data_IF_955898670096
#
_entry.id   IF_955898670096
#
_cell.length_a   1.000
_cell.length_b   1.000
_cell.length_c   1.000
_cell.angle_alpha   90.00
_cell.angle_beta   90.00
_cell.angle_gamma   90.00
#
_symmetry.space_group_name_H-M   'P 1'
#
loop_
_entity.id
_entity.type
_entity.pdbx_description
1 polymer ?
#
# COMPACT_ATOMS: atom_id res chain seq x y z
N UNK A 1 9.25 -8.47 -29.91
CA UNK A 1 10.51 -8.49 -29.10
C UNK A 1 10.23 -9.35 -27.66
N UNK A 2 10.95 -9.95 -26.91
CA UNK A 2 10.82 -10.70 -25.84
C UNK A 2 10.68 -9.89 -24.46
N UNK A 3 9.29 -10.43 -23.60
CA UNK A 3 8.71 -9.95 -22.43
C UNK A 3 9.92 -9.28 -21.36
N UNK A 4 10.37 -8.45 -21.02
CA UNK A 4 10.80 -8.05 -19.97
C UNK A 4 10.79 -8.67 -18.46
N UNK A 5 11.80 -9.38 -18.08
CA UNK A 5 11.95 -10.35 -16.94
C UNK A 5 12.63 -9.69 -16.10
N UNK A 6 12.38 -8.79 -15.04
CA UNK A 6 13.13 -8.64 -13.84
C UNK A 6 12.60 -9.17 -12.34
N UNK A 7 13.59 -8.97 -11.77
CA UNK A 7 13.61 -9.32 -10.17
C UNK A 7 13.18 -8.01 -9.41
N UNK A 8 12.41 -8.52 -8.74
CA UNK A 8 12.20 -6.83 -7.71
C UNK A 8 12.24 -7.37 -6.81
N UNK A 9 12.38 -6.80 -5.40
CA UNK A 9 13.13 -6.70 -4.39
C UNK A 9 12.35 -5.39 -3.24
N UNK A 10 11.27 -5.80 -1.86
CA UNK A 10 11.07 -5.12 -1.07
C UNK A 10 11.76 -5.47 0.17
N UNK A 11 11.92 -3.99 0.77
CA UNK A 11 12.31 -3.66 2.18
C UNK A 11 11.69 -2.66 2.70
N UNK A 12 10.86 -2.08 2.44
CA UNK A 12 10.56 -1.04 3.14
C UNK A 12 10.46 -0.80 4.38
N UNK A 13 9.40 -1.65 5.06
CA UNK A 13 8.89 -1.78 6.37
C UNK A 13 9.51 -3.17 7.07
N UNK A 14 8.34 -4.11 7.22
CA UNK A 14 8.63 -5.36 8.19
C UNK A 14 8.28 -6.76 6.81
N UNK A 15 8.32 -6.17 5.51
CA UNK A 15 8.16 -8.08 4.55
C UNK A 15 9.40 -7.74 3.44
N UNK A 16 10.39 -8.38 4.12
CA UNK A 16 11.13 -8.74 3.19
C UNK A 16 10.68 -9.69 1.80
N UNK A 17 10.88 -9.53 0.75
CA UNK A 17 9.94 -9.90 -0.72
C UNK A 17 10.83 -9.64 -1.81
N UNK A 18 11.00 -10.88 -1.97
CA UNK A 18 11.48 -10.88 -4.30
C UNK A 18 10.27 -11.96 -4.61
N UNK A 19 10.09 -11.01 -5.92
CA UNK A 19 9.55 -12.22 -6.83
C UNK A 19 10.15 -11.88 -8.15
N UNK A 20 9.60 -12.61 -9.05
CA UNK A 20 9.74 -12.34 -10.67
C UNK A 20 8.94 -12.18 -11.58
N UNK A 21 8.71 -10.86 -12.04
CA UNK A 21 7.58 -11.24 -13.38
C UNK A 21 8.28 -10.95 -14.83
N UNK A 22 7.59 -11.61 -15.43
CA UNK A 22 8.34 -11.94 -17.19
C UNK A 22 6.68 -11.01 -17.54
N UNK A 23 7.01 -9.97 -18.27
CA UNK A 23 5.49 -9.13 -18.92
C UNK A 23 5.21 -8.61 -17.76
N UNK A 24 3.56 -9.05 -17.86
CA UNK A 24 2.70 -9.10 -16.94
C UNK A 24 2.61 -10.00 -15.93
N UNK A 25 3.25 -11.29 -16.55
CA UNK A 25 3.07 -12.85 -15.73
C UNK A 25 3.87 -12.78 -13.97
N UNK A 26 3.24 -13.10 -13.04
CA UNK A 26 3.62 -13.50 -12.30
C UNK A 26 4.52 -14.64 -12.14
N UNK A 27 5.48 -15.08 -11.81
CA UNK A 27 6.54 -16.49 -12.39
C UNK A 27 7.01 -16.71 -10.74
N UNK A 28 7.43 -15.69 -9.75
CA UNK A 28 7.05 -16.08 -8.44
C UNK A 28 7.30 -14.52 -7.46
N UNK A 29 7.06 -15.27 -6.16
CA UNK A 29 6.99 -14.37 -5.40
C UNK A 29 6.88 -15.18 -3.79
N UNK A 30 7.88 -14.18 -3.11
CA UNK A 30 8.33 -15.39 -1.77
C UNK A 30 8.62 -13.75 -0.85
N UNK A 31 7.67 -13.81 0.50
CA UNK A 31 7.76 -12.90 1.19
C UNK A 31 8.20 -14.02 2.67
N UNK A 32 8.89 -12.36 3.43
CA UNK A 32 9.23 -13.48 4.93
C UNK A 32 9.08 -12.11 5.57
N UNK A 33 8.04 -11.91 6.15
CA UNK A 33 7.33 -10.98 7.49
C UNK A 33 8.04 -11.34 8.76
N UNK A 34 8.42 -10.11 8.92
CA UNK A 34 9.05 -10.09 10.39
C UNK A 34 7.74 -9.43 11.58
N UNK A 35 6.76 -9.36 10.73
CA UNK A 35 5.32 -8.60 11.75
C UNK A 35 5.69 -9.43 13.44
N UNK A 36 5.62 -10.40 13.93
CA UNK A 36 5.81 -11.23 14.71
C UNK A 36 6.58 -10.81 16.03
N UNK A 37 7.63 -10.46 15.49
CA UNK A 37 8.58 -10.07 16.44
C UNK A 37 8.17 -8.37 16.99
N UNK A 38 7.36 -7.54 16.21
CA UNK A 38 6.87 -6.53 16.31
C UNK A 38 5.64 -6.34 17.29
N UNK A 39 4.95 -7.35 16.67
CA UNK A 39 3.79 -7.23 17.62
C UNK A 39 3.54 -7.53 19.52
N UNK A 40 4.75 -7.91 19.68
CA UNK A 40 5.27 -7.39 21.61
C UNK A 40 5.06 -5.65 21.82
N UNK A 41 5.63 -4.86 21.03
CA UNK A 41 5.56 -3.77 20.85
C UNK A 41 4.95 -2.78 20.75
N UNK A 42 3.27 -3.34 19.78
CA UNK A 42 2.18 -2.35 19.71
C UNK A 42 2.72 -1.69 18.10
N UNK A 43 4.05 -2.59 17.57
CA UNK A 43 3.81 -1.62 16.40
C UNK A 43 5.56 -1.61 15.87
N UNK A 44 5.76 -0.96 14.26
CA UNK A 44 7.27 -1.70 13.54
C UNK A 44 8.10 -1.24 14.48
N UNK A 45 9.10 -1.68 15.12
CA UNK A 45 10.53 -1.49 15.39
C UNK A 45 11.44 -1.53 14.54
N UNK A 46 11.91 -0.14 14.34
CA UNK A 46 12.75 -0.06 12.70
C UNK A 46 14.08 -0.65 12.71
N UNK A 47 14.79 -0.55 14.27
CA UNK A 47 16.06 -1.58 14.50
C UNK A 47 15.59 -3.36 14.04
N UNK A 48 14.60 -3.74 14.30
CA UNK A 48 14.54 -5.29 14.43
C UNK A 48 14.25 -5.42 13.25
N UNK A 49 12.96 -4.53 12.56
CA UNK A 49 12.42 -4.61 11.10
C UNK A 49 14.06 -4.73 9.88
N UNK A 50 15.07 -4.48 10.59
CA UNK A 50 16.28 -3.92 9.13
C UNK A 50 17.20 -5.02 9.92
N UNK A 51 17.03 -5.88 11.22
CA UNK A 51 17.94 -6.95 11.22
C UNK A 51 17.08 -8.34 10.63
N UNK A 52 15.55 -8.63 10.93
CA UNK A 52 15.17 -8.95 10.05
C UNK A 52 15.27 -8.89 8.65
N UNK A 53 15.42 -7.86 7.95
CA UNK A 53 15.53 -8.22 6.36
C UNK A 53 16.98 -8.38 6.01
N UNK A 54 18.01 -8.09 6.83
CA UNK A 54 19.77 -8.80 6.66
C UNK A 54 19.84 -9.77 6.67
N UNK A 55 18.58 -10.79 7.70
CA UNK A 55 18.76 -12.38 7.59
C UNK A 55 17.72 -12.74 6.47
N UNK A 56 17.28 -12.21 6.46
CA UNK A 56 15.81 -12.94 5.25
C UNK A 56 16.38 -12.30 3.62
N UNK A 57 17.42 -11.58 3.72
CA UNK A 57 17.31 -11.45 1.87
C UNK A 57 17.84 -12.20 1.47
N UNK A 58 18.56 -12.50 1.89
CA UNK A 58 19.25 -13.93 0.61
C UNK A 58 18.44 -14.99 0.65
N UNK A 59 17.78 -15.51 1.71
CA UNK A 59 17.19 -16.93 1.73
C UNK A 59 16.16 -16.74 0.58
N UNK A 60 15.42 -15.47 0.88
CA UNK A 60 14.07 -14.79 -0.32
C UNK A 60 14.37 -14.44 -1.66
N UNK A 61 15.45 -14.21 -2.13
CA UNK A 61 15.95 -13.79 -3.18
C UNK A 61 16.45 -15.01 -3.84
N UNK A 62 16.92 -15.91 -3.01
CA UNK A 62 17.25 -17.16 -3.85
C UNK A 62 16.29 -18.11 -3.99
N UNK A 63 15.00 -17.70 -3.02
CA UNK A 63 14.14 -18.89 -3.29
C UNK A 63 13.10 -18.55 -4.05
N UNK A 64 13.10 -17.01 -4.59
CA UNK A 64 12.39 -16.36 -5.60
C UNK A 64 12.83 -17.06 -7.17
N UNK A 65 14.14 -17.08 -7.49
CA UNK A 65 14.90 -17.55 -8.40
C UNK A 65 14.48 -19.04 -8.73
N UNK A 66 14.91 -19.46 -7.34
CA UNK A 66 14.44 -21.28 -7.48
C UNK A 66 13.13 -21.54 -7.93
N UNK A 67 12.21 -20.50 -7.13
CA UNK A 67 11.11 -21.10 -7.64
C UNK A 67 10.12 -20.49 -9.06
N UNK A 68 11.17 -20.07 -9.61
CA UNK A 68 11.52 -19.20 -10.83
C UNK A 68 11.61 -19.96 -12.23
N UNK A 69 12.55 -21.18 -11.37
CA UNK A 69 13.34 -22.05 -12.39
C UNK A 69 14.63 -21.15 -13.00
N UNK A 70 15.18 -19.79 -12.20
CA UNK A 70 16.10 -18.93 -13.11
C UNK A 70 16.84 -18.85 -12.63
N UNK A 71 18.34 -18.50 -12.68
CA UNK A 71 19.53 -17.91 -12.10
C UNK A 71 19.77 -16.30 -12.49
N UNK A 72 20.49 -15.68 -11.63
CA UNK A 72 20.58 -14.30 -11.72
C UNK A 72 20.87 -13.39 -12.79
N UNK A 73 21.70 -14.75 -13.88
CA UNK A 73 21.68 -14.51 -15.63
C UNK A 73 20.54 -13.91 -16.12
N UNK A 74 19.40 -14.66 -15.94
CA UNK A 74 17.88 -14.92 -16.51
C UNK A 74 17.62 -13.69 -16.69
N UNK A 75 17.52 -12.98 -16.03
CA UNK A 75 16.68 -11.41 -15.72
C UNK A 75 17.10 -10.17 -16.54
N UNK A 76 16.45 -9.66 -16.94
CA UNK A 76 16.70 -8.64 -17.63
C UNK A 76 17.11 -7.39 -16.89
N UNK A 77 16.28 -7.01 -15.85
CA UNK A 77 16.88 -5.81 -14.87
C UNK A 77 16.12 -6.56 -13.04
N UNK A 78 17.17 -5.48 -12.63
CA UNK A 78 16.86 -5.77 -10.98
C UNK A 78 16.08 -4.82 -10.75
N UNK A 79 15.23 -4.70 -9.97
CA UNK A 79 14.02 -3.44 -9.35
C UNK A 79 13.92 -3.41 -8.24
N UNK A 80 14.19 -2.34 -7.50
CA UNK A 80 14.22 -2.82 -5.57
C UNK A 80 13.57 -1.37 -4.94
N UNK A 81 12.78 -1.32 -4.09
CA UNK A 81 12.09 -0.34 -3.46
C UNK A 81 12.90 0.57 -2.76
N UNK A 82 12.93 1.92 -3.70
CA UNK A 82 14.21 3.10 -2.79
C UNK A 82 13.91 3.87 -1.65
N UNK A 83 12.55 3.38 -1.84
CA UNK A 83 11.74 4.93 -1.00
C UNK A 83 10.69 4.75 -1.40
N UNK A 84 9.33 5.61 -0.75
CA UNK A 84 9.44 6.19 0.83
C UNK A 84 9.54 4.45 1.66
N UNK A 85 10.33 4.93 3.04
CA UNK A 85 10.29 3.74 3.96
C UNK A 85 11.18 3.71 5.10
N UNK A 86 11.15 2.72 6.06
CA UNK A 86 12.57 2.97 6.93
C UNK A 86 13.46 2.92 6.26
N UNK A 87 14.72 3.72 6.92
CA UNK A 87 15.82 4.46 6.08
C UNK A 87 16.63 3.06 6.30
N UNK A 88 16.77 2.07 7.87
CA UNK A 88 17.82 0.82 7.94
C UNK A 88 17.03 -0.29 7.08
N UNK A 89 15.77 -0.50 6.66
CA UNK A 89 15.37 -1.41 6.21
C UNK A 89 15.58 -1.08 4.68
N UNK A 90 15.10 0.12 4.16
CA UNK A 90 15.53 0.32 2.68
C UNK A 90 17.26 0.09 2.18
N UNK A 91 18.21 0.58 3.32
CA UNK A 91 19.42 0.69 2.93
C UNK A 91 19.96 -1.47 2.94
N UNK A 92 19.49 -2.17 3.34
CA UNK A 92 19.32 -3.12 2.96
C UNK A 92 19.20 -4.11 2.13
N UNK A 93 17.81 -4.11 1.11
CA UNK A 93 17.37 -3.81 0.20
C UNK A 93 18.12 -3.26 -0.84
N UNK A 94 18.35 -2.00 -1.09
CA UNK A 94 18.93 -1.25 -2.06
C UNK A 94 20.48 -1.73 -2.08
N UNK A 95 20.95 -1.98 -1.19
CA UNK A 95 22.59 -2.51 -0.94
C UNK A 95 23.15 -3.74 -1.18
N UNK A 96 21.77 -4.73 -1.30
CA UNK A 96 21.63 -6.14 -1.90
C UNK A 96 21.13 -6.05 -3.01
N UNK A 97 20.42 -5.23 -3.43
CA UNK A 97 19.88 -5.47 -4.82
C UNK A 97 21.38 -5.08 -6.02
N UNK A 98 21.85 -4.07 -5.37
CA UNK A 98 23.03 -3.24 -6.17
C UNK A 98 24.44 -4.21 -6.44
N UNK A 99 24.55 -4.80 -5.38
CA UNK A 99 25.60 -5.91 -5.11
C UNK A 99 24.99 -7.12 -6.11
N UNK A 100 23.50 -7.68 -6.21
CA UNK A 100 23.23 -8.66 -7.09
C UNK A 100 23.75 -8.16 -8.50
N UNK A 101 23.19 -6.43 -9.19
CA UNK A 101 22.92 -5.79 -10.51
C UNK A 101 24.31 -5.83 -10.75
N UNK A 102 25.29 -5.63 -10.07
CA UNK A 102 26.88 -5.30 -10.05
C UNK A 102 27.70 -6.98 -10.35
N UNK A 103 27.09 -7.89 -10.24
CA UNK A 103 27.78 -8.95 -10.09
C UNK A 103 26.58 -9.64 -11.25
N UNK A 104 25.93 -9.52 -11.25
CA UNK A 104 25.39 -10.19 -12.56
C UNK A 104 25.46 -9.42 -14.23
N UNK A 105 25.94 -8.05 -14.12
CA UNK A 105 26.02 -7.00 -14.96
C UNK A 105 24.88 -7.09 -15.64
N UNK A 106 23.93 -6.28 -14.65
CA UNK A 106 22.19 -6.34 -15.08
C UNK A 106 22.04 -4.84 -14.86
N UNK A 107 21.18 -4.35 -15.32
CA UNK A 107 20.40 -2.37 -14.94
C UNK A 107 19.79 -2.73 -13.97
N UNK A 108 19.76 -1.83 -13.15
CA UNK A 108 19.28 -1.34 -11.55
C UNK A 108 18.14 -0.28 -12.04
N UNK A 109 16.99 -0.32 -11.04
CA UNK A 109 16.11 0.52 -11.14
C UNK A 109 15.64 0.76 -9.41
N UNK A 110 16.06 1.68 -8.65
CA UNK A 110 15.58 2.28 -7.54
C UNK A 110 14.13 2.63 -7.79
N UNK A 111 13.26 2.30 -7.30
CA UNK A 111 11.93 2.59 -7.52
C UNK A 111 10.82 2.88 -6.40
N UNK A 112 9.60 3.62 -6.38
CA UNK A 112 8.83 3.84 -5.35
C UNK A 112 7.83 3.08 -5.21
N UNK A 113 8.01 2.55 -3.61
CA UNK A 113 7.35 1.57 -3.24
C UNK A 113 5.70 2.21 -3.30
N UNK A 114 5.45 3.34 -3.30
CA UNK A 114 4.12 3.70 -3.37
C UNK A 114 3.44 3.42 -4.92
N UNK A 115 4.09 3.78 -5.82
CA UNK A 115 3.85 3.31 -7.00
C UNK A 115 3.37 1.94 -7.31
N UNK A 116 4.43 1.57 -6.77
CA UNK A 116 4.33 -0.02 -6.55
C UNK A 116 3.16 -1.06 -6.55
N UNK A 117 3.11 -0.22 -5.75
CA UNK A 117 1.21 -0.91 -4.93
C UNK A 117 0.05 -0.62 -6.28
N UNK A 118 -0.30 0.45 -7.34
CA UNK A 118 -0.57 0.78 -8.13
C UNK A 118 -0.16 -0.64 -9.37
N UNK A 119 1.27 -0.32 -9.29
CA UNK A 119 1.71 -1.14 -10.51
C UNK A 119 1.16 -2.70 -10.72
N UNK A 120 0.98 -3.45 -9.40
CA UNK A 120 0.81 -4.84 -9.20
C UNK A 120 -0.47 -5.12 -9.81
N UNK A 121 -1.72 -4.22 -9.56
CA UNK A 121 -2.80 -4.68 -10.38
C UNK A 121 -2.83 -4.95 -11.94
N UNK A 122 -2.11 -4.99 -12.45
CA UNK A 122 -1.06 -4.94 -14.06
C UNK A 122 -1.73 -6.57 -14.08
N UNK A 123 -1.07 -6.89 -13.33
CA UNK A 123 -0.23 -8.59 -12.53
C UNK A 123 -2.57 -9.41 -13.33
N UNK A 124 -3.26 -8.61 -12.76
CA UNK A 124 -4.38 -9.46 -12.97
C UNK A 124 -5.49 -8.63 -14.35
N UNK A 125 -5.26 -7.05 -14.07
CA UNK A 125 -5.88 -6.59 -15.07
C UNK A 125 -5.84 -5.76 -16.34
N UNK A 126 -4.27 -6.14 -16.79
CA UNK A 126 -3.24 -5.75 -18.06
C UNK A 126 -2.91 -4.55 -17.44
N UNK A 127 -3.22 -3.66 -18.81
CA UNK A 127 -2.55 -2.58 -18.92
C UNK A 127 -2.75 -1.35 -18.24
N UNK A 128 -2.32 -0.36 -17.67
CA UNK A 128 -2.78 0.80 -16.76
C UNK A 128 -3.62 1.63 -18.23
N UNK A 129 -4.60 2.01 -17.89
CA UNK A 129 -5.56 3.12 -18.63
C UNK A 129 -5.25 4.30 -18.63
N UNK A 130 -4.82 5.37 -19.48
CA UNK A 130 -4.54 6.79 -20.15
C UNK A 130 -5.31 7.14 -18.50
N UNK A 131 -4.44 7.91 -18.02
CA UNK A 131 -5.34 9.42 -17.01
C UNK A 131 -6.41 8.35 -16.09
N UNK A 132 -5.76 7.68 -15.20
CA UNK A 132 -6.51 6.43 -14.21
C UNK A 132 -6.44 7.40 -12.95
N UNK A 133 -6.90 7.27 -12.13
CA UNK A 133 -7.38 7.58 -10.52
C UNK A 133 -7.01 6.17 -9.54
N UNK A 134 -5.69 6.70 -9.07
CA UNK A 134 -5.69 5.77 -8.10
C UNK A 134 -5.59 5.75 -6.67
N UNK A 135 -6.28 5.45 -5.93
CA UNK A 135 -6.39 5.70 -4.01
C UNK A 135 -5.22 4.42 -3.37
N UNK A 136 -4.03 5.15 -3.15
CA UNK A 136 -4.00 4.34 -2.09
C UNK A 136 -3.74 4.27 -0.56
N UNK A 137 -3.92 3.09 -0.08
CA UNK A 137 -4.70 3.04 1.73
C UNK A 137 -3.76 1.92 2.24
N UNK A 138 -2.68 1.99 2.93
CA UNK A 138 -1.60 1.67 3.54
C UNK A 138 -1.43 1.90 4.93
N UNK A 139 -0.71 1.68 5.67
CA UNK A 139 -0.66 1.75 6.98
C UNK A 139 -0.29 3.41 6.97
N UNK A 140 1.07 3.50 6.37
CA UNK A 140 1.35 4.86 6.41
C UNK A 140 1.27 5.90 5.18
N UNK A 141 0.17 6.04 4.86
CA UNK A 141 -0.08 6.27 3.51
C UNK A 141 -1.54 6.28 3.24
N UNK A 142 -2.39 7.32 3.33
CA UNK A 142 -3.66 7.49 2.30
C UNK A 142 -3.76 8.97 1.61
N UNK A 143 -3.56 8.17 -0.20
CA UNK A 143 -3.49 9.14 -1.37
C UNK A 143 -4.51 8.50 -2.31
N UNK A 144 -4.68 10.19 -2.87
CA UNK A 144 -5.20 10.38 -4.26
C UNK A 144 -4.12 10.53 -5.11
N UNK A 145 -4.38 9.31 -6.40
CA UNK A 145 -2.72 10.02 -7.20
C UNK A 145 -3.78 10.04 -8.64
N UNK A 146 -3.41 11.09 -9.40
CA UNK A 146 -3.57 11.13 -10.80
C UNK A 146 -2.08 10.17 -11.76
N UNK A 147 -2.78 8.71 -12.76
CA UNK A 147 -1.65 7.97 -13.29
C UNK A 147 -1.82 8.86 -14.73
N UNK A 148 -1.36 9.47 -14.81
CA UNK A 148 -0.51 10.36 -16.57
C UNK A 148 0.21 9.21 -16.89
N UNK A 149 1.15 8.45 -16.99
CA UNK A 149 2.03 7.38 -17.42
C UNK A 149 2.52 6.78 -15.90
N UNK A 150 2.32 4.94 -15.60
CA UNK A 150 2.96 4.60 -14.68
C UNK A 150 4.52 4.70 -14.56
N UNK A 151 5.22 4.55 -15.68
CA UNK A 151 6.54 4.41 -15.59
C UNK A 151 7.37 5.96 -15.46
N UNK A 152 6.74 7.07 -15.26
CA UNK A 152 7.01 8.62 -15.85
C UNK A 152 6.26 9.81 -15.16
N UNK A 153 4.84 9.74 -14.94
CA UNK A 153 4.48 10.94 -14.05
C UNK A 153 2.57 10.25 -13.88
N UNK A 154 3.16 11.10 -12.28
CA UNK A 154 2.28 10.91 -11.47
C UNK A 154 1.98 12.05 -10.48
N UNK A 155 0.74 12.73 -10.68
CA UNK A 155 0.34 13.83 -10.07
C UNK A 155 -0.47 13.36 -8.57
N UNK A 156 -0.27 13.69 -7.47
CA UNK A 156 -0.59 13.66 -6.47
C UNK A 156 -2.17 14.80 -6.50
N UNK A 157 -3.40 14.06 -6.27
CA UNK A 157 -4.61 15.03 -6.33
C UNK A 157 -5.18 15.37 -4.54
N UNK A 158 -4.45 14.31 -3.86
CA UNK A 158 -4.77 14.42 -2.39
C UNK A 158 -4.15 13.62 -1.55
N UNK A 159 -3.87 13.90 -0.36
CA UNK A 159 -2.92 13.03 0.55
C UNK A 159 -4.20 13.67 2.56
N UNK A 160 -3.48 12.08 3.10
CA UNK A 160 -4.09 12.72 4.77
C UNK A 160 -3.20 13.77 4.96
N UNK A 161 -4.06 14.93 6.01
CA UNK A 161 -3.37 15.65 6.23
C UNK A 161 -3.20 15.45 7.79
N UNK A 162 -3.35 14.46 8.29
CA UNK A 162 -2.70 13.48 9.47
C UNK A 162 -2.82 12.27 9.85
N UNK A 163 -3.21 11.42 10.15
CA UNK A 163 -3.10 9.84 10.08
C UNK A 163 -3.65 9.38 8.76
N UNK A 164 -2.75 8.35 8.72
CA UNK A 164 -3.27 7.47 7.51
C UNK A 164 -4.55 6.37 7.87
N UNK A 165 -5.27 6.14 7.02
CA UNK A 165 -6.56 5.47 7.36
C UNK A 165 -6.19 4.27 7.90
N UNK A 166 -4.87 2.91 7.39
CA UNK A 166 -4.69 1.97 8.44
C UNK A 166 -4.05 2.58 9.55
N UNK A 167 -3.09 3.06 9.52
CA UNK A 167 -2.68 3.53 10.87
C UNK A 167 -3.83 3.78 11.81
N UNK A 168 -4.93 4.79 11.63
CA UNK A 168 -5.99 5.03 12.28
C UNK A 168 -7.00 3.78 13.00
N UNK A 169 -6.97 2.72 12.26
CA UNK A 169 -7.23 1.19 12.47
C UNK A 169 -6.61 0.73 13.72
N UNK A 170 -5.56 0.66 13.10
CA UNK A 170 -4.09 0.27 14.34
C UNK A 170 -4.47 1.06 15.99
N UNK A 171 -4.64 2.29 15.96
CA UNK A 171 -4.90 3.05 17.17
C UNK A 171 -6.10 2.76 17.75
N UNK A 172 -7.52 2.83 16.99
CA UNK A 172 -8.25 2.24 17.68
C UNK A 172 -8.77 0.79 18.21
N UNK A 173 -7.85 -0.34 17.05
CA UNK A 173 -7.26 -1.55 17.67
C UNK A 173 -7.39 -1.33 18.74
N UNK A 174 -6.07 -0.66 19.29
CA UNK A 174 -5.55 -0.74 20.55
C UNK A 174 -6.19 -0.36 21.60
N UNK A 175 -7.11 0.75 21.19
CA UNK A 175 -7.82 0.73 22.38
C UNK A 175 -9.25 0.26 22.20
N UNK A 176 -9.20 -1.10 21.95
CA UNK A 176 -10.59 -2.22 22.13
C UNK A 176 -9.82 -3.05 22.48
N UNK A 177 -8.18 -2.98 22.91
CA UNK A 177 -7.26 -4.01 23.48
C UNK A 177 -7.44 -4.98 22.35
N UNK A 178 -7.14 -5.24 20.79
CA UNK A 178 -7.06 -6.15 19.94
C UNK A 178 -5.15 -5.68 20.16
N UNK A 179 -4.56 -7.20 19.49
CA UNK A 179 -3.16 -7.27 19.29
C UNK A 179 -2.94 -6.35 17.71
N UNK A 180 -1.53 -5.77 18.01
CA UNK A 180 -0.95 -5.77 16.62
C UNK A 180 -0.34 -6.45 15.74
N UNK A 181 -0.81 -6.58 14.38
CA UNK A 181 -1.39 -5.68 13.43
C UNK A 181 -3.10 -5.52 13.78
N UNK A 182 -3.84 -4.32 14.19
CA UNK A 182 -5.12 -4.45 14.21
C UNK A 182 -6.28 -4.46 13.09
N UNK A 183 -5.93 -4.21 11.96
CA UNK A 183 -6.79 -3.62 10.71
C UNK A 183 -7.21 -4.98 10.68
N UNK A 184 -6.58 -6.16 10.19
CA UNK A 184 -7.84 -7.42 10.72
C UNK A 184 -8.49 -7.92 11.77
N UNK A 185 -8.36 -7.73 12.91
CA UNK A 185 -9.12 -7.69 14.15
C UNK A 185 -10.46 -6.76 13.94
N UNK A 186 -10.30 -5.37 13.32
CA UNK A 186 -11.53 -5.06 13.11
C UNK A 186 -12.41 -5.17 12.19
N UNK A 187 -11.19 -5.75 10.90
CA UNK A 187 -12.54 -6.03 9.52
C UNK A 187 -13.08 -7.12 10.20
N UNK A 188 -12.45 -8.20 11.04
CA UNK A 188 -13.64 -9.25 11.37
C UNK A 188 -14.70 -9.19 12.56
N UNK A 189 -14.84 -8.33 12.92
CA UNK A 189 -15.56 -8.03 14.01
C UNK A 189 -16.49 -6.51 13.60
N UNK A 190 -15.94 -6.08 12.66
CA UNK A 190 -16.92 -4.95 11.70
C UNK A 190 -18.16 -6.17 10.96
N UNK A 191 -17.80 -6.99 10.19
CA UNK A 191 -18.40 -7.91 9.84
C UNK A 191 -19.45 -8.10 9.92
N UNK A 192 -19.36 -8.25 11.51
CA UNK A 192 -20.61 -8.92 12.35
C UNK A 192 -21.76 -7.43 12.97
N UNK A 193 -20.84 -6.66 13.15
CA UNK A 193 -21.78 -5.20 13.48
C UNK A 193 -22.71 -4.60 13.44
N UNK A 194 -23.66 -3.31 13.96
CA UNK A 194 -24.53 -2.54 12.83
C UNK A 194 -23.39 -1.36 13.29
N UNK A 195 -23.30 -0.94 11.29
CA UNK A 195 -22.94 0.47 11.55
C UNK A 195 -23.24 1.64 11.77
N UNK A 196 -24.74 1.81 11.87
CA UNK A 196 -25.48 2.68 12.90
C UNK A 196 -25.51 3.34 14.59
N UNK A 197 -24.24 2.79 14.56
CA UNK A 197 -24.11 2.67 16.37
C UNK A 197 -23.69 3.38 16.83
N UNK A 198 -22.39 4.08 16.23
CA UNK A 198 -21.39 4.70 16.55
C UNK A 198 -21.37 5.79 15.34
N UNK A 199 -21.84 7.75 15.82
CA UNK A 199 -21.33 8.24 14.54
C UNK A 199 -20.00 8.98 14.65
N UNK A 200 -19.10 8.08 14.01
CA UNK A 200 -18.23 8.36 13.73
C UNK A 200 -17.70 9.56 12.56
N UNK A 201 -16.79 10.52 13.36
CA UNK A 201 -16.56 12.35 12.28
C UNK A 201 -16.03 11.72 11.11
N UNK A 202 -16.32 12.23 10.17
CA UNK A 202 -15.86 12.25 8.68
C UNK A 202 -15.06 13.52 8.31
N UNK A 203 -13.63 13.69 8.81
CA UNK A 203 -13.18 15.11 8.25
C UNK A 203 -13.19 15.30 7.11
N UNK A 204 -13.13 16.69 6.89
CA UNK A 204 -12.63 17.60 5.62
C UNK A 204 -13.86 17.17 4.24
N UNK A 205 -15.09 16.82 5.30
CA UNK A 205 -16.21 16.34 4.34
C UNK A 205 -17.53 17.52 4.18
N UNK A 206 -17.40 18.05 4.91
CA UNK A 206 -18.38 19.60 5.20
C UNK A 206 -17.66 21.01 4.89
N UNK A 207 -18.47 21.85 4.97
CA UNK A 207 -18.08 22.84 5.57
C UNK A 207 -17.10 23.52 4.59
N UNK A 208 -16.53 24.75 5.08
CA UNK A 208 -15.25 25.63 4.16
C UNK A 208 -14.04 24.63 4.18
N UNK A 209 -13.97 23.51 5.10
CA UNK A 209 -12.73 22.61 4.91
C UNK A 209 -12.90 21.73 3.79
N UNK A 210 -14.49 21.52 3.99
CA UNK A 210 -14.66 19.92 2.53
C UNK A 210 -14.36 21.01 1.22
N UNK A 211 -14.63 22.10 1.06
CA UNK A 211 -14.42 22.98 -0.45
C UNK A 211 -12.80 23.26 -0.49
N UNK A 212 -12.10 23.50 0.62
CA UNK A 212 -10.77 23.93 0.40
C UNK A 212 -10.01 22.43 0.26
N UNK A 213 -10.61 21.33 0.74
CA UNK A 213 -9.55 20.19 0.89
C UNK A 213 -10.96 18.59 0.55
N UNK A 214 -11.14 19.02 -1.07
CA UNK A 214 -12.04 18.22 -1.76
C UNK A 214 -11.46 16.75 -1.75
N UNK A 215 -10.27 16.27 -1.95
CA UNK A 215 -9.68 15.36 -2.05
C UNK A 215 -8.53 14.80 -0.85
N UNK A 216 -8.40 15.35 -0.07
CA UNK A 216 -7.53 15.59 1.22
C UNK A 216 -8.18 14.51 2.32
N UNK A 217 -7.62 13.50 2.74
CA UNK A 217 -8.26 12.83 3.97
C UNK A 217 -7.79 13.48 5.52
N UNK A 218 -8.34 12.80 6.31
CA UNK A 218 -8.34 13.26 7.56
C UNK A 218 -9.39 12.56 8.67
N UNK A 219 -8.53 11.56 9.54
CA UNK A 219 -8.50 10.39 10.01
C UNK A 219 -8.19 10.90 11.52
N UNK A 220 -7.58 12.06 12.15
CA UNK A 220 -6.92 11.97 13.47
C UNK A 220 -8.34 12.26 14.59
N UNK A 221 -9.15 12.56 14.19
CA UNK A 221 -10.12 12.70 15.15
C UNK A 221 -11.52 11.63 14.84
N UNK A 222 -10.79 10.63 14.70
CA UNK A 222 -11.49 9.69 14.20
C UNK A 222 -11.35 8.63 15.72
N UNK A 223 -10.18 8.51 16.31
CA UNK A 223 -10.04 7.80 17.19
C UNK A 223 -10.22 8.64 18.49
N UNK A 224 -9.95 10.10 18.84
CA UNK A 224 -10.88 10.75 19.71
C UNK A 224 -12.20 10.99 19.73
N UNK A 225 -12.93 10.42 18.87
CA UNK A 225 -14.22 10.56 18.67
C UNK A 225 -14.79 9.04 19.10
N UNK A 226 -13.79 8.17 18.88
CA UNK A 226 -14.10 6.42 19.11
C UNK A 226 -14.06 6.55 20.75
N UNK A 227 -12.59 7.22 21.48
CA UNK A 227 -12.03 6.88 22.75
C UNK A 227 -13.34 7.83 23.81
N UNK A 228 -14.04 8.78 23.62
CA UNK A 228 -14.87 9.56 24.39
C UNK A 228 -16.10 8.88 23.84
N UNK A 229 -16.58 7.99 22.76
CA UNK A 229 -17.52 7.20 23.14
C UNK A 229 -18.16 6.30 24.16
N UNK A 230 -16.37 5.12 24.09
CA UNK A 230 -16.11 4.71 25.08
C UNK A 230 -16.36 4.33 26.33
N UNK A 231 -15.39 5.32 26.68
CA UNK A 231 -15.49 6.22 28.00
C UNK A 231 -16.84 6.77 28.38
N UNK A 232 -17.40 7.58 27.93
CA UNK A 232 -18.34 7.61 28.31
C UNK A 232 -19.73 6.45 28.32
N UNK A 233 -19.61 5.38 27.81
CA UNK A 233 -20.53 4.26 27.87
C UNK A 233 -19.61 3.01 29.21
N UNK A 234 -18.50 2.84 29.39
CA UNK A 234 -18.32 2.58 30.73
C UNK A 234 -18.66 3.08 31.98
N UNK A 235 -18.19 4.58 31.62
CA UNK A 235 -18.80 5.72 33.07
C UNK A 235 -20.36 5.21 33.32
N UNK A 236 -21.20 4.75 32.52
CA UNK A 236 -22.61 4.18 32.85
C UNK A 236 -22.79 3.07 32.68
N UNK A 237 -21.38 2.20 33.01
CA UNK A 237 -21.75 0.83 33.11
C UNK A 237 -22.51 0.17 32.60
N UNK A 238 -22.44 0.41 30.79
CA UNK A 238 -22.56 0.05 29.86
C UNK A 238 -21.85 -0.73 29.28
N UNK A 239 -21.71 -2.36 28.37
CA UNK A 239 -20.74 -3.16 27.53
C UNK A 239 -20.66 -2.17 26.81
N UNK A 240 -19.32 -2.49 26.14
CA UNK A 240 -18.61 -1.81 24.62
C UNK A 240 -19.25 -3.02 23.62
N UNK A 241 -20.14 -2.74 22.69
CA UNK A 241 -20.16 -3.47 21.89
C UNK A 241 -19.25 -3.68 20.66
N UNK A 242 -18.55 -4.17 21.06
CA UNK A 242 -16.62 -4.44 20.01
C UNK A 242 -17.37 -4.12 18.54
N UNK A 243 -18.11 -5.63 18.38
CA UNK A 243 -18.51 -5.51 16.66
C UNK A 243 -19.37 -4.00 16.11
N UNK A 244 -19.75 -3.53 16.86
CA UNK A 244 -20.68 -2.41 16.49
C UNK A 244 -19.78 -1.18 15.94
N UNK A 245 -18.92 -1.01 17.08
CA UNK A 245 -17.81 0.29 16.86
C UNK A 245 -16.83 0.15 15.68
N UNK A 246 -16.73 -1.30 15.42
CA UNK A 246 -16.02 -1.41 14.45
C UNK A 246 -16.41 -1.70 12.96
N UNK A 247 -17.51 -1.98 12.54
CA UNK A 247 -18.81 -1.75 11.83
C UNK A 247 -18.75 -0.57 11.58
N UNK A 248 -19.00 0.61 12.60
CA UNK A 248 -19.13 2.11 13.14
C UNK A 248 -17.81 2.90 12.14
N UNK A 249 -16.99 2.17 12.65
CA UNK A 249 -15.54 3.10 12.32
C UNK A 249 -15.30 2.55 10.31
N UNK A 250 -15.55 1.31 10.46
CA UNK A 250 -14.99 0.66 8.81
C UNK A 250 -15.80 1.55 7.99
N UNK A 251 -17.39 1.73 7.89
CA UNK A 251 -18.63 2.19 7.00
C UNK A 251 -17.66 3.52 6.83
N UNK A 252 -17.91 4.82 8.20
CA UNK A 252 -17.36 6.05 8.32
C UNK A 252 -16.10 6.49 7.35
N UNK A 253 -14.69 5.12 7.93
CA UNK A 253 -13.69 5.65 6.79
C UNK A 253 -14.17 5.29 5.06
N UNK A 254 -14.70 4.01 4.73
CA UNK A 254 -14.82 3.54 3.57
C UNK A 254 -15.69 4.58 2.80
N UNK A 255 -16.58 5.34 3.52
CA UNK A 255 -17.65 5.83 2.89
C UNK A 255 -16.72 7.46 2.58
N UNK A 256 -15.51 8.23 3.47
CA UNK A 256 -14.68 8.72 3.03
C UNK A 256 -14.24 8.79 2.45
N UNK A 257 -13.16 7.63 2.11
CA UNK A 257 -12.37 7.26 0.98
C UNK A 257 -13.45 7.18 -0.33
N UNK A 258 -14.47 6.39 -0.61
CA UNK A 258 -14.84 5.90 -1.70
C UNK A 258 -15.51 7.63 -2.43
N UNK A 259 -16.37 8.27 -1.27
CA UNK A 259 -16.79 9.21 -1.47
C UNK A 259 -16.01 10.43 -2.45
N UNK A 260 -15.22 10.09 -1.46
CA UNK A 260 -13.49 11.30 -2.49
C UNK A 260 -12.56 10.80 -4.19
N UNK A 261 -12.98 9.66 -3.60
CA UNK A 261 -11.70 8.26 -4.92
C UNK A 261 -12.79 8.86 -6.00
N UNK A 262 -14.55 8.63 -5.91
CA UNK A 262 -15.30 8.44 -7.22
C UNK A 262 -15.51 10.22 -8.06
N UNK A 263 -15.89 10.95 -6.69
CA UNK A 263 -15.40 12.90 -6.95
C UNK A 263 -14.06 13.05 -7.94
N UNK A 264 -12.63 12.61 -7.45
CA UNK A 264 -11.55 12.58 -8.08
C UNK A 264 -11.84 11.77 -9.86
N UNK A 265 -12.74 10.63 -10.05
CA UNK A 265 -12.60 9.78 -11.12
C UNK A 265 -13.47 10.60 -12.14
N UNK A 266 -14.75 11.46 -11.20
CA UNK A 266 -15.18 12.44 -12.21
C UNK A 266 -14.64 13.52 -12.66
N UNK A 267 -13.75 14.46 -11.65
CA UNK A 267 -13.19 15.85 -11.98
C UNK A 267 -12.08 15.38 -13.22
N UNK A 268 -11.42 14.09 -13.33
CA UNK A 268 -10.34 13.77 -13.98
C UNK A 268 -10.64 13.05 -15.28
N UNK A 269 -12.17 12.76 -15.18
CA UNK A 269 -12.41 11.64 -16.31
C UNK A 269 -12.05 10.50 -16.67
N UNK A 270 -11.82 9.78 -15.36
CA UNK A 270 -11.25 8.79 -15.29
C UNK A 270 -12.29 7.79 -15.60
N UNK A 271 -12.44 6.67 -16.04
CA UNK A 271 -13.36 5.95 -15.69
C UNK A 271 -12.56 4.60 -14.98
N UNK A 272 -11.71 4.56 -14.59
CA UNK A 272 -11.33 3.30 -13.73
C UNK A 272 -10.53 4.27 -12.41
N UNK A 273 -10.71 3.33 -11.55
CA UNK A 273 -10.14 3.44 -9.91
C UNK A 273 -9.31 2.56 -9.51
N UNK A 274 -7.85 2.04 -9.55
CA UNK A 274 -6.82 1.52 -9.12
C UNK A 274 -7.02 1.70 -7.78
N UNK A 275 -6.70 0.50 -7.19
CA UNK A 275 -6.39 0.92 -5.69
C UNK A 275 -5.25 0.04 -5.31
N UNK A 276 -4.51 0.44 -4.17
CA UNK A 276 -3.21 0.18 -3.30
C UNK A 276 -3.09 -0.06 -2.11
N UNK A 277 -2.11 -0.73 -1.59
CA UNK A 277 -1.59 -0.28 -0.57
C UNK A 277 -2.51 -1.87 0.53
N UNK A 278 -2.11 -2.13 1.77
CA UNK A 278 -2.05 -2.98 2.47
C UNK A 278 -3.70 -2.90 3.02
N UNK A 279 -4.22 -2.02 3.60
CA UNK A 279 -5.74 -1.63 3.80
C UNK A 279 -6.52 -1.70 3.00
N UNK A 280 -6.09 -1.97 1.53
CA UNK A 280 -7.12 -2.46 0.66
C UNK A 280 -7.58 -3.90 0.74
N UNK A 281 -7.25 -4.39 1.44
CA UNK A 281 -7.12 -5.78 2.07
C UNK A 281 -8.53 -5.85 2.86
N UNK A 282 -9.31 -4.74 3.27
CA UNK A 282 -10.17 -4.62 3.65
C UNK A 282 -11.36 -5.01 3.59
N UNK A 283 -12.71 -5.83 4.12
CA UNK A 283 -13.64 -6.40 3.04
C UNK A 283 -14.74 -4.79 2.97
N UNK A 284 -14.87 -4.24 4.16
CA UNK A 284 -15.88 -3.50 4.06
C UNK A 284 -14.96 -2.29 3.14
N UNK A 285 -14.54 -2.01 3.01
CA UNK A 285 -13.81 -0.87 1.83
C UNK A 285 -13.80 -1.55 1.16
N UNK A 286 -13.15 -2.80 0.30
CA UNK A 286 -13.53 -3.00 -0.88
C UNK A 286 -15.42 -3.32 -1.12
N UNK A 287 -16.30 -4.25 -0.55
CA UNK A 287 -17.33 -4.05 -0.53
C UNK A 287 -18.08 -2.47 -1.17
N UNK A 288 -17.65 -1.68 -0.39
CA UNK A 288 -18.03 -0.04 -0.40
C UNK A 288 -17.45 0.58 -1.75
N UNK A 289 -16.26 0.42 -1.74
CA UNK A 289 -15.43 0.86 -3.08
C UNK A 289 -16.61 0.15 -4.66
N UNK A 290 -16.60 -0.81 -4.56
CA UNK A 290 -17.25 -1.20 -5.70
C UNK A 290 -18.71 -0.97 -5.66
N UNK A 291 -19.44 -1.16 -5.18
CA UNK A 291 -21.04 -0.47 -4.91
C UNK A 291 -20.74 0.32 -5.07
N UNK A 292 -20.15 1.92 -4.75
CA UNK A 292 -19.83 3.16 -5.20
C UNK A 292 -19.31 3.06 -6.15
N UNK A 293 -18.61 2.74 -6.73
CA UNK A 293 -17.80 2.13 -8.59
C UNK A 293 -19.16 2.04 -9.70
N UNK A 294 -20.15 1.22 -8.85
CA UNK A 294 -21.26 0.65 -10.02
C UNK A 294 -22.16 1.70 -9.86
N UNK A 295 -22.39 2.41 -8.99
CA UNK A 295 -23.12 3.81 -8.91
C UNK A 295 -22.65 4.60 -10.24
N UNK A 296 -21.12 4.94 -10.08
CA UNK A 296 -21.08 5.96 -10.27
C UNK A 296 -20.42 5.52 -12.30
N UNK A 297 -20.20 3.96 -12.48
CA UNK A 297 -19.92 3.80 -13.95
C UNK A 297 -18.81 3.63 -13.96
N UNK A 298 -17.93 3.94 -12.67
CA UNK A 298 -16.59 3.55 -12.47
C UNK A 298 -15.88 1.98 -12.59
N UNK A 299 -15.03 1.95 -13.00
CA UNK A 299 -14.49 0.21 -13.18
C UNK A 299 -13.68 0.46 -11.89
N UNK A 300 -13.55 -0.19 -11.19
CA UNK A 300 -12.61 -0.25 -9.30
C UNK A 300 -11.90 -1.90 -9.91
N UNK A 301 -10.41 -1.44 -9.80
CA UNK A 301 -9.57 -2.44 -9.81
C UNK A 301 -9.40 -2.87 -8.54
N UNK A 302 -9.12 -3.44 -8.05
CA UNK A 302 -8.76 -3.90 -6.45
C UNK A 302 -7.82 -5.67 -6.24
N UNK A 303 -6.58 -5.14 -6.34
CA UNK A 303 -5.90 -6.19 -6.67
C UNK A 303 -6.51 -7.63 -5.59
N UNK A 304 -5.97 -8.74 -5.82
CA UNK A 304 -6.08 -10.29 -5.05
C UNK A 304 -5.55 -9.62 -3.49
N UNK A 305 -6.00 -10.43 -2.68
CA UNK A 305 -5.75 -10.15 -1.38
C UNK A 305 -3.91 -10.63 -0.79
N UNK A 306 -3.61 -11.64 -1.88
CA UNK A 306 -2.38 -11.78 -1.34
C UNK A 306 -1.40 -10.48 -1.67
N UNK A 307 -1.72 -9.28 -2.97
CA UNK A 307 -1.07 -8.52 -3.51
C UNK A 307 -1.37 -7.03 -3.03
N UNK A 308 -1.86 -6.98 -2.00
CA UNK A 308 -2.36 -5.71 -1.31
C UNK A 308 -1.02 -5.43 -0.42
N UNK A 309 -0.88 -6.20 0.12
CA UNK A 309 0.48 -5.78 1.55
C UNK A 309 1.75 -5.99 0.36
N UNK A 310 2.93 -5.27 1.13
CA UNK A 310 4.29 -5.21 0.84
C UNK A 310 4.55 -6.63 0.04
N UNK A 311 5.10 -6.78 -1.06
CA UNK A 311 5.49 -7.83 -1.66
C UNK A 311 6.41 -7.41 -2.53
N UNK A 312 7.35 -8.42 -3.45
CA UNK A 312 7.90 -8.09 -4.34
C UNK A 312 7.52 -8.02 -5.54
N UNK A 313 6.22 -8.74 -5.78
CA UNK A 313 5.58 -8.95 -7.51
C UNK A 313 5.26 -6.94 -7.76
N UNK A 314 4.86 -6.29 -6.64
CA UNK A 314 4.70 -5.02 -6.91
C UNK A 314 6.05 -4.46 -7.59
N UNK A 315 6.57 -4.24 -6.87
CA UNK A 315 8.18 -4.09 -7.38
C UNK A 315 8.75 -4.63 -8.70
N UNK A 316 8.74 -5.75 -8.98
CA UNK A 316 8.84 -6.44 -9.89
C UNK A 316 7.90 -5.97 -11.13
N UNK A 317 6.92 -5.58 -11.38
CA UNK A 317 6.10 -5.32 -12.11
C UNK A 317 6.60 -3.45 -12.49
N UNK A 318 6.24 -2.34 -11.63
CA UNK A 318 7.04 -1.44 -11.86
C UNK A 318 8.09 -1.08 -12.65
N UNK A 319 9.02 -2.27 -11.82
CA UNK A 319 10.29 -2.47 -12.81
C UNK A 319 10.16 -2.91 -14.46
N UNK A 320 8.90 -3.89 -14.67
CA UNK A 320 9.11 -4.31 -16.02
C UNK A 320 8.71 -2.73 -16.58
N UNK A 321 7.34 -1.87 -16.38
CA UNK A 321 6.87 -0.62 -16.57
C UNK A 321 7.98 0.20 -17.08
N UNK A 322 9.18 0.08 -16.51
CA UNK A 322 10.35 0.98 -16.48
C UNK A 322 11.23 0.51 -17.57
N UNK A 323 11.39 -0.57 -17.52
CA UNK A 323 11.80 -1.15 -18.77
C UNK A 323 11.23 -1.20 -20.67
N UNK A 324 10.21 -1.63 -20.10
CA UNK A 324 9.37 -1.61 -21.59
C UNK A 324 9.17 -0.01 -21.92
N UNK A 325 9.01 0.89 -21.14
CA UNK A 325 8.75 2.54 -21.47
C UNK A 325 10.25 3.06 -21.68
N UNK A 326 11.70 2.10 -21.94
CA UNK A 326 12.81 3.10 -22.44
C UNK A 326 13.42 3.86 -20.71
N UNK A 327 12.89 3.55 -19.98
CA UNK A 327 13.14 4.43 -18.68
C UNK A 327 14.91 4.13 -18.39
N UNK A 328 16.15 4.88 -18.17
CA UNK A 328 17.19 4.98 -18.12
C UNK A 328 17.34 4.25 -16.56
N UNK A 329 17.92 3.19 -16.94
CA UNK A 329 18.47 2.68 -15.29
C UNK A 329 18.64 3.13 -14.12
N UNK A 330 18.86 3.13 -12.98
CA UNK A 330 19.36 4.07 -11.92
C UNK A 330 20.91 4.07 -12.00
N UNK A 331 21.23 5.63 -11.87
CA UNK A 331 23.05 5.45 -11.33
C UNK A 331 23.26 4.66 -10.46
N UNK A 332 24.53 3.50 -10.52
CA UNK A 332 24.86 3.32 -9.18
C UNK A 332 25.08 3.86 -7.94
N UNK A 333 25.16 4.87 -7.85
CA UNK A 333 25.59 5.42 -6.72
C UNK A 333 23.86 6.14 -6.19
N UNK A 334 23.01 6.31 -6.84
CA UNK A 334 21.79 6.26 -6.27
C UNK A 334 21.24 6.14 -4.57
N UNK A 335 20.94 6.70 -3.96
CA UNK A 335 20.71 6.68 -2.25
C UNK A 335 19.14 6.20 -2.04
N UNK A 336 19.28 5.66 -1.35
CA UNK A 336 18.19 5.24 -0.49
C UNK A 336 17.41 6.69 -0.15
N UNK A 337 15.86 7.02 -0.33
CA UNK A 337 15.09 8.36 0.14
C UNK A 337 14.04 7.60 0.79
N UNK A 338 14.57 8.03 2.24
CA UNK A 338 13.21 7.69 3.02
C UNK A 338 11.61 8.26 3.17
N UNK A 339 11.71 9.41 2.31
CA UNK A 339 11.01 10.36 2.31
C UNK A 339 10.22 10.54 0.68
N UNK A 340 10.74 9.47 0.00
CA UNK A 340 10.86 9.67 -1.61
C UNK A 340 9.60 10.52 -2.42
N UNK A 341 9.04 11.26 -3.12
CA UNK A 341 8.04 12.30 -3.22
C UNK A 341 7.34 11.17 -3.68
N UNK A 342 5.87 11.55 -4.13
CA UNK A 342 4.65 10.40 -4.58
C UNK A 342 4.83 10.57 -6.06
N UNK A 343 5.42 11.65 -6.45
CA UNK A 343 5.64 12.38 -7.99
C UNK A 343 6.82 11.53 -8.53
N UNK A 344 7.96 11.10 -8.19
CA UNK A 344 9.01 10.61 -8.38
C UNK A 344 8.87 8.86 -8.23
N UNK A 345 8.89 8.41 -9.62
CA UNK A 345 8.51 6.86 -10.34
C UNK A 345 10.02 6.58 -10.01
N UNK A 346 11.47 6.64 -10.03
CA UNK A 346 12.21 5.89 -9.92
C UNK A 346 13.75 7.19 -9.87
N UNK A 347 14.48 6.55 -9.46
CA UNK A 347 15.71 7.53 -9.23
C UNK A 347 16.95 7.30 -10.58
#
# INVERSE_FOLDING_TARGET
>A
MSEAIVLGIESTCDETAAAIVRGRTLVSNVVASSMQEHARYGGVIPEIASRAHAEAFVPVVSKALEDANMDLSDVDAIAVSAGPGLAGCLAVGVSGAKALAWAANKPIYGINHVIGHIAVTQLQFGDVPEDVLALIVSGGHTSLLHVNDIARSIDVVGTTLDDAAGECFDKVARLLGFPYPGGPHIDRHGRLGNPDTLKVPQGLTQGRSGKEHPYDFSFSGVKTAVARWVEAREAQGLEIPVDDVCASLANSVAEVLSRKAMMGCEQYGSKTLMIGGGFSANSQLREHLLACGKEHGIEVRLPELKLCTDNGAMVAMLGVNLVEAGVRPSAPDFAIDSAMPLTTVSL
#
